data_IF_568264747330
#
_entry.id   IF_568264747330
#
_cell.length_a   1.000
_cell.length_b   1.000
_cell.length_c   1.000
_cell.angle_alpha   90.00
_cell.angle_beta   90.00
_cell.angle_gamma   90.00
#
_symmetry.space_group_name_H-M   'P 1'
#
loop_
_entity.id
_entity.type
_entity.pdbx_description
1 polymer ?
#
# COMPACT_ATOMS: atom_id res chain seq x y z
N UNK A 1 -44.16 -4.54 14.47
CA UNK A 1 -43.87 -5.29 13.62
C UNK A 1 -44.36 -5.20 12.56
N UNK A 2 -42.82 -5.79 11.79
CA UNK A 2 -43.44 -5.70 10.36
C UNK A 2 -43.88 -4.31 9.40
N UNK A 3 -42.72 -3.40 9.02
CA UNK A 3 -42.60 -2.74 8.19
C UNK A 3 -41.52 -2.45 7.37
N UNK A 4 -40.77 -3.58 7.23
CA UNK A 4 -39.62 -3.78 6.45
C UNK A 4 -39.20 -4.88 5.22
N UNK A 5 -40.58 -5.19 4.71
CA UNK A 5 -40.77 -6.11 3.80
C UNK A 5 -41.07 -5.48 2.62
N UNK A 6 -40.94 -3.95 2.10
CA UNK A 6 -41.59 -3.93 1.11
C UNK A 6 -40.86 -2.94 -0.10
N UNK A 7 -39.31 -3.00 0.28
CA UNK A 7 -38.68 -2.60 -0.55
C UNK A 7 -38.55 -3.01 -1.57
N UNK A 8 -38.80 -3.10 -3.26
CA UNK A 8 -38.51 -3.72 -4.44
C UNK A 8 -37.05 -4.03 -4.18
N UNK A 9 -37.07 -5.36 -4.94
CA UNK A 9 -35.68 -6.42 -4.68
C UNK A 9 -34.64 -5.43 -5.72
N UNK A 10 -35.23 -4.63 -6.62
CA UNK A 10 -34.35 -3.69 -7.68
C UNK A 10 -33.55 -2.34 -5.84
N UNK A 11 -34.29 -2.25 -5.68
CA UNK A 11 -33.89 -0.98 -4.23
C UNK A 11 -32.37 -1.59 -3.34
N UNK A 12 -32.71 -2.92 -2.94
CA UNK A 12 -31.74 -3.83 -2.48
C UNK A 12 -30.61 -4.02 -3.05
N UNK A 13 -30.98 -3.99 -4.52
CA UNK A 13 -29.50 -4.38 -5.71
C UNK A 13 -28.64 -2.94 -5.91
N UNK A 14 -29.70 -1.63 -5.78
CA UNK A 14 -29.14 -0.19 -6.01
C UNK A 14 -28.20 -0.06 -5.31
N UNK A 15 -28.52 0.09 -3.79
CA UNK A 15 -28.03 0.29 -2.36
C UNK A 15 -26.91 -0.59 -2.10
N UNK A 16 -26.63 -2.07 -3.03
CA UNK A 16 -25.53 -2.74 -2.91
C UNK A 16 -24.51 -1.96 -3.74
N UNK A 17 -25.25 -2.04 -4.72
CA UNK A 17 -24.09 -1.55 -6.09
C UNK A 17 -23.74 -0.10 -5.87
N UNK A 18 -24.54 0.68 -5.04
CA UNK A 18 -23.99 2.11 -4.16
C UNK A 18 -22.46 1.85 -3.47
N UNK A 19 -22.39 0.83 -2.32
CA UNK A 19 -21.61 0.49 -1.91
C UNK A 19 -20.39 -0.54 -2.41
N UNK A 20 -20.48 -0.95 -3.50
CA UNK A 20 -19.26 -1.35 -4.07
C UNK A 20 -18.84 -0.49 -5.21
N UNK A 21 -18.79 0.67 -5.71
CA UNK A 21 -18.32 1.55 -6.11
C UNK A 21 -16.89 1.93 -5.51
N UNK A 22 -15.44 1.45 -6.36
CA UNK A 22 -14.18 1.92 -5.68
C UNK A 22 -13.87 3.37 -5.77
N UNK A 23 -13.89 3.71 -4.86
CA UNK A 23 -13.21 5.09 -4.17
C UNK A 23 -12.04 5.27 -4.83
N UNK A 24 -11.22 6.60 -5.69
CA UNK A 24 -10.25 6.64 -6.60
C UNK A 24 -9.64 7.16 -5.46
N UNK A 25 -8.23 6.96 -4.73
CA UNK A 25 -6.95 7.60 -4.12
C UNK A 25 -6.06 7.62 -4.61
N UNK A 26 -5.95 8.96 -5.32
CA UNK A 26 -4.17 9.53 -6.02
C UNK A 26 -3.50 10.05 -4.89
N UNK A 27 -2.28 9.89 -5.25
CA UNK A 27 -1.10 10.45 -3.80
C UNK A 27 -1.53 11.91 -3.52
N UNK A 28 -1.91 12.97 -5.04
CA UNK A 28 -2.57 14.26 -4.17
C UNK A 28 -3.63 14.03 -3.41
N UNK A 29 -4.66 13.10 -3.80
CA UNK A 29 -5.75 13.04 -2.39
C UNK A 29 -5.64 12.99 -1.05
N UNK A 30 -4.39 11.91 -1.04
CA UNK A 30 -3.74 11.39 0.42
C UNK A 30 -3.24 12.69 1.15
N UNK A 31 -2.58 13.49 0.19
CA UNK A 31 -0.96 14.16 0.81
C UNK A 31 -2.09 15.47 1.33
N UNK A 32 -3.27 16.20 0.49
CA UNK A 32 -3.74 16.89 1.12
C UNK A 32 -5.13 16.86 2.38
N UNK A 33 -5.12 15.56 2.71
CA UNK A 33 -6.23 15.38 3.55
C UNK A 33 -5.73 15.92 5.04
N UNK A 34 -6.51 16.51 5.85
CA UNK A 34 -6.34 17.31 7.27
C UNK A 34 -6.09 15.93 8.10
N UNK A 35 -6.53 14.98 8.15
CA UNK A 35 -6.10 13.88 9.19
C UNK A 35 -5.17 12.96 9.33
N UNK A 36 -4.22 13.56 7.98
CA UNK A 36 -3.35 12.52 7.86
C UNK A 36 -2.03 14.03 7.94
N UNK A 37 -2.16 15.23 8.12
CA UNK A 37 -1.17 16.29 8.05
C UNK A 37 -1.14 16.40 9.58
N UNK A 38 -1.84 15.85 10.44
CA UNK A 38 -1.64 15.57 11.97
C UNK A 38 -0.39 15.09 12.42
N UNK A 39 0.14 13.51 11.91
CA UNK A 39 0.77 12.67 12.61
C UNK A 39 1.95 12.52 12.11
N UNK A 40 2.68 13.87 11.67
CA UNK A 40 4.08 14.06 11.45
C UNK A 40 5.33 13.42 12.02
N UNK A 41 5.11 12.43 13.14
CA UNK A 41 5.77 11.39 13.75
C UNK A 41 5.86 10.03 12.98
N UNK A 42 4.75 9.68 12.25
CA UNK A 42 4.21 8.22 11.59
C UNK A 42 4.23 8.68 10.25
N UNK A 43 4.61 9.85 9.71
CA UNK A 43 4.51 9.82 8.22
C UNK A 43 5.41 10.48 7.72
N UNK A 44 5.71 10.97 6.59
CA UNK A 44 6.79 11.87 5.81
C UNK A 44 5.67 11.74 3.81
N UNK A 45 5.27 13.49 3.53
CA UNK A 45 4.87 13.20 2.53
C UNK A 45 5.34 14.74 1.87
N UNK A 46 5.77 14.81 0.72
CA UNK A 46 5.80 16.05 -0.25
C UNK A 46 5.51 15.42 -1.30
N UNK A 47 6.28 15.85 -2.61
CA UNK A 47 5.58 16.03 -4.19
C UNK A 47 6.05 14.82 -4.74
N UNK A 48 7.43 14.25 -4.27
CA UNK A 48 7.93 13.05 -4.76
C UNK A 48 7.34 12.12 -4.05
N UNK A 49 7.11 11.74 -3.02
CA UNK A 49 6.50 10.76 -2.32
C UNK A 49 5.62 10.50 -1.00
N UNK A 50 5.04 9.85 -0.18
CA UNK A 50 4.51 9.45 0.65
C UNK A 50 4.97 8.34 1.49
N UNK A 51 5.30 8.44 2.29
CA UNK A 51 5.58 7.21 3.22
C UNK A 51 5.31 7.56 4.60
N UNK A 52 4.52 5.88 5.75
CA UNK A 52 4.08 5.89 6.70
C UNK A 52 4.57 4.21 7.46
N UNK A 53 5.43 4.89 8.40
CA UNK A 53 5.48 4.12 9.20
C UNK A 53 4.96 3.02 10.79
N UNK A 54 3.49 3.34 10.70
CA UNK A 54 2.84 2.76 10.78
C UNK A 54 1.51 3.14 10.75
N UNK A 55 0.52 2.08 10.15
CA UNK A 55 -0.70 2.43 9.92
C UNK A 55 -1.77 2.53 10.46
N UNK A 56 -1.68 1.61 12.16
CA UNK A 56 -2.18 1.76 13.17
C UNK A 56 -2.19 3.29 14.03
N UNK A 57 -0.68 3.78 13.94
CA UNK A 57 -0.55 4.81 14.43
C UNK A 57 -1.50 6.17 13.72
N UNK A 58 -1.45 6.44 12.20
CA UNK A 58 -2.04 7.13 11.31
C UNK A 58 -3.67 6.86 11.68
N UNK A 59 -3.98 6.06 12.23
CA UNK A 59 -5.41 5.89 12.65
C UNK A 59 -6.33 5.26 11.29
N UNK A 60 -7.11 3.89 11.23
CA UNK A 60 -7.96 3.22 10.14
C UNK A 60 -8.80 3.79 9.16
N UNK A 61 -8.55 5.30 9.35
CA UNK A 61 -9.52 6.35 8.66
C UNK A 61 -9.51 6.28 7.08
N UNK A 62 -8.47 6.39 6.32
CA UNK A 62 -7.77 5.93 5.29
C UNK A 62 -8.54 4.84 4.36
N UNK A 63 -8.45 3.78 4.92
CA UNK A 63 -9.21 2.53 4.31
C UNK A 63 -9.83 1.66 5.03
N UNK A 64 -11.19 1.40 4.79
CA UNK A 64 -11.86 0.64 5.39
C UNK A 64 -12.62 -0.75 5.11
N UNK A 65 -12.49 -1.72 5.63
CA UNK A 65 -12.30 -3.34 5.07
C UNK A 65 -13.56 -3.09 4.31
N UNK A 66 -13.73 -4.27 3.05
CA UNK A 66 -14.63 -4.11 2.42
C UNK A 66 -15.00 -3.19 1.23
N UNK A 67 -14.36 -1.92 1.42
CA UNK A 67 -14.19 -0.83 0.68
C UNK A 67 -13.64 -1.33 -0.36
N UNK A 68 -13.83 -1.21 -1.84
CA UNK A 68 -12.61 -1.11 -2.55
C UNK A 68 -12.21 -0.15 -2.73
N UNK A 69 -10.74 0.34 -3.49
CA UNK A 69 -9.89 1.19 -3.47
C UNK A 69 -9.51 1.51 -4.76
N UNK A 70 -9.20 1.91 -5.70
CA UNK A 70 -8.62 2.11 -6.89
C UNK A 70 -7.12 3.33 -6.75
N UNK A 71 -6.36 2.75 -6.83
CA UNK A 71 -5.42 3.72 -6.45
C UNK A 71 -4.70 3.51 -7.99
N UNK A 72 -4.25 5.30 -7.85
CA UNK A 72 -3.25 5.70 -9.22
C UNK A 72 -1.72 5.52 -9.39
N UNK A 73 -1.58 5.46 -8.29
CA UNK A 73 0.57 5.25 -8.22
C UNK A 73 0.38 3.83 -7.14
N UNK A 74 1.30 3.38 -7.84
CA UNK A 74 2.07 1.63 -7.13
C UNK A 74 2.64 2.46 -5.57
N UNK A 75 2.46 0.95 -5.16
CA UNK A 75 2.53 1.03 -3.93
C UNK A 75 3.41 -0.07 -3.13
N UNK A 76 4.68 0.38 -2.17
CA UNK A 76 5.35 -1.12 -1.54
C UNK A 76 4.69 -0.99 -0.29
N UNK A 77 4.03 -2.27 0.05
CA UNK A 77 3.80 -2.46 1.75
C UNK A 77 4.63 -3.55 2.24
N UNK A 78 5.02 -3.22 3.87
CA UNK A 78 5.61 -3.83 4.44
C UNK A 78 5.19 -4.32 5.77
N UNK A 79 4.60 -5.27 5.94
CA UNK A 79 3.66 -5.77 7.21
C UNK A 79 4.40 -6.23 7.67
N UNK A 80 4.12 -5.35 9.35
CA UNK A 80 5.14 -5.61 10.35
C UNK A 80 4.48 -6.62 11.05
N UNK A 81 3.02 -6.90 11.58
CA UNK A 81 2.36 -7.34 12.17
C UNK A 81 1.11 -8.14 12.32
N UNK A 82 0.34 -8.80 12.77
CA UNK A 82 -0.83 -8.90 12.63
C UNK A 82 -1.52 -10.04 10.76
N UNK A 83 -2.52 -10.45 11.03
CA UNK A 83 -2.99 -11.61 9.83
C UNK A 83 -3.87 -10.42 9.24
N UNK A 84 -4.09 -10.72 7.21
CA UNK A 84 -5.07 -10.37 6.73
C UNK A 84 -5.21 -10.60 5.58
N UNK A 85 -6.20 -10.07 4.78
CA UNK A 85 -6.76 -10.97 3.73
C UNK A 85 -6.48 -9.11 2.43
N UNK A 86 -6.03 -9.20 1.80
CA UNK A 86 -6.25 -8.05 0.33
C UNK A 86 -6.59 -8.96 -0.74
N UNK A 87 -7.48 -7.92 -1.64
CA UNK A 87 -8.07 -8.18 -2.99
C UNK A 87 -7.34 -7.01 -3.50
N UNK A 88 -6.57 -7.56 -4.53
CA UNK A 88 -5.77 -7.03 -5.58
C UNK A 88 -6.18 -7.00 -7.14
N UNK A 89 -6.79 -6.36 -7.88
CA UNK A 89 -7.41 -6.84 -9.03
C UNK A 89 -8.50 -7.98 -8.96
N UNK A 90 -8.96 -8.00 -8.32
CA UNK A 90 -9.68 -8.88 -7.98
C UNK A 90 -9.22 -10.59 -7.50
N UNK A 91 -7.66 -10.80 -7.30
CA UNK A 91 -7.13 -11.91 -6.77
C UNK A 91 -6.93 -11.64 -5.41
N UNK A 92 -7.09 -12.62 -4.90
CA UNK A 92 -6.69 -12.87 -3.35
C UNK A 92 -5.65 -13.13 -2.81
N UNK A 93 -4.88 -12.02 -1.55
CA UNK A 93 -3.57 -12.17 -1.62
C UNK A 93 -3.50 -12.57 0.31
N UNK A 94 -2.65 -13.39 1.35
CA UNK A 94 -2.41 -13.45 2.18
C UNK A 94 -1.75 -11.94 2.68
N UNK A 95 -1.85 -11.09 3.52
CA UNK A 95 -1.39 -10.20 3.99
C UNK A 95 -0.88 -10.29 5.46
N UNK A 96 -0.42 -11.10 5.56
CA UNK A 96 0.77 -11.52 7.33
C UNK A 96 1.89 -10.97 7.47
N UNK A 97 2.66 -10.96 8.77
CA UNK A 97 3.36 -10.58 9.06
C UNK A 97 4.45 -11.25 8.26
N UNK A 98 5.73 -10.32 8.06
CA UNK A 98 7.16 -10.72 7.23
C UNK A 98 6.34 -10.62 5.97
N UNK A 99 5.62 -10.11 5.65
CA UNK A 99 5.09 -9.88 3.38
C UNK A 99 5.92 -8.39 3.32
N UNK A 100 5.98 -8.31 2.02
CA UNK A 100 6.31 -7.30 1.35
C UNK A 100 5.05 -7.36 0.26
N UNK A 101 4.46 -6.42 -0.13
CA UNK A 101 3.24 -6.54 -1.07
C UNK A 101 3.31 -5.26 -1.93
N UNK A 102 3.37 -5.68 -2.83
CA UNK A 102 3.72 -4.80 -4.65
C UNK A 102 2.76 -4.71 -5.09
N UNK A 103 1.79 -3.30 -4.77
CA UNK A 103 0.70 -3.01 -5.42
C UNK A 103 0.99 -2.27 -6.66
N UNK A 104 0.46 -2.25 -7.95
CA UNK A 104 0.61 -2.07 -9.13
C UNK A 104 0.18 -0.48 -9.14
N UNK A 105 0.46 0.59 -10.17
CA UNK A 105 -0.57 1.12 -10.74
C UNK A 105 -1.74 1.13 -11.27
N UNK A 106 -2.97 1.77 -10.33
CA UNK A 106 -4.23 1.89 -10.86
C UNK A 106 -4.83 -0.01 -10.65
N UNK A 107 -4.21 0.00 -9.94
CA UNK A 107 -4.79 -1.46 -9.09
C UNK A 107 -6.22 -1.11 -8.25
N UNK A 108 -7.06 -2.02 -8.66
CA UNK A 108 -8.25 -2.35 -7.53
C UNK A 108 -8.01 -3.05 -6.46
N UNK A 109 -7.82 -2.16 -5.20
CA UNK A 109 -7.81 -3.08 -4.30
C UNK A 109 -8.56 -3.09 -2.80
N UNK A 110 -8.85 -3.50 -2.33
CA UNK A 110 -9.79 -4.29 -0.91
C UNK A 110 -8.94 -4.90 0.14
N UNK A 111 -9.44 -3.91 1.29
CA UNK A 111 -8.86 -4.88 2.52
C UNK A 111 -10.11 -5.90 2.81
N UNK A 112 -10.09 -7.39 3.20
CA UNK A 112 -10.67 -8.17 3.06
C UNK A 112 -11.26 -8.44 4.61
N UNK A 113 -10.34 -8.57 5.08
CA UNK A 113 -10.23 -9.07 6.58
C UNK A 113 -8.80 -8.60 7.09
N UNK A 114 -8.31 -7.90 8.28
CA UNK A 114 -7.24 -7.63 9.10
C UNK A 114 -7.77 -8.01 10.63
N UNK A 115 -6.80 -8.43 11.63
CA UNK A 115 -7.14 -8.59 12.60
C UNK A 115 -6.66 -7.41 13.65
N UNK A 116 -7.32 -7.14 14.90
CA UNK A 116 -6.88 -6.20 15.11
C UNK A 116 -5.31 -5.36 15.29
N UNK A 117 -5.07 -6.34 15.53
CA UNK A 117 -3.29 -5.48 15.66
C UNK A 117 -2.42 -5.34 14.29
N UNK A 118 -3.36 -5.77 13.34
CA UNK A 118 -2.60 -5.98 11.79
C UNK A 118 -1.94 -3.76 11.60
N UNK A 119 -0.69 -4.05 11.52
CA UNK A 119 0.25 -3.14 10.85
C UNK A 119 1.06 -3.14 9.74
N UNK A 120 1.46 -1.96 9.25
CA UNK A 120 2.25 -1.94 8.30
C UNK A 120 2.74 -0.70 8.05
N UNK A 121 3.83 -0.52 7.35
CA UNK A 121 4.44 0.24 6.51
C UNK A 121 4.17 0.53 4.91
N UNK A 122 4.33 1.75 4.44
CA UNK A 122 3.85 1.96 3.40
C UNK A 122 4.84 2.67 2.25
N UNK A 123 5.60 2.41 0.95
CA UNK A 123 6.07 3.28 0.56
C UNK A 123 5.40 3.74 -0.85
N UNK A 124 4.91 5.24 -1.46
CA UNK A 124 3.95 5.62 -2.43
C UNK A 124 4.71 6.70 -3.03
N UNK A 125 5.33 5.86 -4.07
CA UNK A 125 5.78 7.38 -4.96
C UNK A 125 5.25 7.97 -6.04
N UNK A 126 5.27 9.28 -6.07
CA UNK A 126 4.64 10.10 -6.70
C UNK A 126 5.12 9.54 -8.30
N UNK A 127 3.47 9.37 -9.44
CA UNK A 127 3.52 9.06 -10.62
C UNK A 127 5.06 9.04 -11.49
N UNK A 128 5.61 10.60 -11.31
CA UNK A 128 6.92 11.01 -11.71
C UNK A 128 8.01 10.64 -11.50
N UNK A 129 8.01 9.92 -9.95
CA UNK A 129 8.99 9.94 -8.98
C UNK A 129 10.32 9.43 -9.92
N UNK A 130 9.58 8.03 -10.02
CA UNK A 130 10.87 6.73 -10.47
C UNK A 130 11.23 6.44 -12.08
N UNK A 131 12.07 6.60 -12.68
CA UNK A 131 12.21 6.37 -13.91
C UNK A 131 11.64 5.01 -14.26
N UNK A 132 11.77 4.50 -15.44
CA UNK A 132 11.08 3.37 -15.85
C UNK A 132 12.56 2.05 -15.54
N UNK A 133 11.73 1.17 -15.24
CA UNK A 133 12.68 -0.18 -14.42
C UNK A 133 12.72 -0.56 -15.26
N UNK A 134 13.50 -0.97 -16.10
CA UNK A 134 13.04 -2.50 -16.65
C UNK A 134 13.81 -3.51 -15.73
N UNK A 135 13.61 -4.88 -15.51
CA UNK A 135 14.11 -6.19 -14.91
C UNK A 135 13.90 -5.49 -13.43
N UNK A 136 13.78 -4.72 -13.20
CA UNK A 136 12.95 -4.37 -11.55
C UNK A 136 11.46 -5.32 -11.26
N UNK A 137 11.45 -5.47 -9.74
CA UNK A 137 10.22 -6.32 -9.54
C UNK A 137 9.16 -5.34 -9.93
N UNK A 138 8.77 -4.00 -10.01
CA UNK A 138 7.77 -3.14 -10.76
C UNK A 138 7.72 -3.56 -12.25
N UNK A 139 8.04 -4.08 -12.93
CA UNK A 139 8.00 -4.72 -14.46
C UNK A 139 7.51 -5.95 -14.84
N UNK A 140 7.26 -6.53 -13.12
CA UNK A 140 6.70 -7.77 -13.28
C UNK A 140 5.17 -7.78 -12.83
N UNK A 141 4.66 -6.25 -12.25
CA UNK A 141 3.11 -6.04 -12.15
C UNK A 141 2.45 -5.32 -13.48
N UNK A 142 3.29 -5.25 -14.93
CA UNK A 142 2.64 -4.78 -15.67
C UNK A 142 1.53 -6.38 -15.94
N UNK A 143 1.53 -6.95 -15.74
CA UNK A 143 0.27 -8.37 -16.03
C UNK A 143 -0.58 -7.48 -15.29
N UNK A 144 -0.80 -6.57 -14.28
CA UNK A 144 -1.86 -5.69 -13.86
C UNK A 144 -2.10 -6.73 -12.49
N UNK A 145 -1.33 -7.57 -11.80
CA UNK A 145 -1.48 -8.33 -10.48
C UNK A 145 -0.59 -7.93 -9.37
N UNK A 146 -0.96 -8.17 -8.18
CA UNK A 146 -0.32 -7.43 -7.18
C UNK A 146 0.76 -8.95 -6.91
N UNK A 147 2.38 -8.66 -6.39
CA UNK A 147 2.78 -9.26 -5.72
C UNK A 147 3.03 -9.18 -3.94
N UNK A 148 3.42 -10.62 -3.85
CA UNK A 148 3.25 -10.92 -2.55
C UNK A 148 4.53 -11.68 -2.05
N UNK A 149 5.45 -10.82 -1.19
CA UNK A 149 6.82 -11.88 -1.36
C UNK A 149 6.61 -12.09 0.64
N UNK A 150 7.26 -13.55 0.74
CA UNK A 150 7.00 -14.04 2.28
C UNK A 150 9.27 -13.96 2.19
N UNK A 151 9.31 -13.65 3.33
CA UNK A 151 10.93 -13.81 3.80
C UNK A 151 11.23 -14.34 5.26
N UNK A 152 11.98 -15.12 5.08
CA UNK A 152 13.10 -15.60 6.22
C UNK A 152 13.56 -14.17 7.21
N UNK A 153 13.53 -14.51 8.44
CA UNK A 153 14.05 -13.12 9.24
C UNK A 153 15.71 -12.62 8.87
N UNK A 154 16.65 -13.33 8.12
CA UNK A 154 17.56 -12.34 7.59
C UNK A 154 16.87 -11.83 6.44
N UNK A 155 16.20 -11.70 5.29
CA UNK A 155 15.69 -11.35 4.59
C UNK A 155 14.87 -9.89 5.07
N UNK A 156 14.34 -10.79 6.49
CA UNK A 156 13.40 -9.36 6.51
C UNK A 156 14.05 -7.97 7.30
N UNK A 157 14.83 -8.41 7.97
CA UNK A 157 15.81 -7.37 8.55
C UNK A 157 16.36 -6.61 7.62
N UNK A 158 16.95 -7.52 6.41
CA UNK A 158 17.10 -6.43 5.04
C UNK A 158 16.52 -5.39 4.70
N UNK A 159 15.15 -6.28 4.36
CA UNK A 159 14.34 -4.98 3.83
C UNK A 159 13.84 -3.79 5.18
N UNK A 160 14.07 -4.44 6.29
CA UNK A 160 14.24 -3.04 7.03
C UNK A 160 14.96 -2.02 7.26
N UNK A 161 16.30 -2.58 7.28
CA UNK A 161 17.39 -1.46 6.54
C UNK A 161 16.99 -0.65 5.63
N UNK A 162 16.24 -0.96 4.66
CA UNK A 162 15.72 0.02 3.82
C UNK A 162 14.70 0.86 3.91
N UNK A 163 14.18 0.75 4.79
CA UNK A 163 12.27 1.31 5.14
C UNK A 163 13.09 2.16 6.06
N UNK A 164 13.84 1.77 7.45
CA UNK A 164 14.61 2.73 8.35
C UNK A 164 15.71 3.83 7.78
N UNK A 165 16.56 3.55 7.11
CA UNK A 165 17.25 4.51 6.10
C UNK A 165 16.44 5.58 5.27
N UNK A 166 15.68 4.78 4.77
CA UNK A 166 14.95 5.92 3.75
C UNK A 166 13.72 6.85 4.39
N UNK A 167 13.84 5.99 6.25
CA UNK A 167 12.51 7.17 6.92
C UNK A 167 13.44 8.53 7.55
N UNK A 168 15.16 7.91 7.52
CA UNK A 168 16.03 9.26 8.37
C UNK A 168 16.48 9.63 7.48
N UNK A 169 16.39 9.22 6.08
CA UNK A 169 17.05 10.42 5.04
C UNK A 169 15.54 11.21 4.94
N UNK A 170 14.88 10.52 4.72
CA UNK A 170 13.62 11.92 4.74
C UNK A 170 13.09 12.88 5.53
N UNK A 171 13.65 12.49 6.52
CA UNK A 171 13.70 13.63 8.11
C UNK A 171 14.68 14.52 8.29
N UNK A 172 16.01 14.02 7.39
CA UNK A 172 17.31 15.14 7.07
C UNK A 172 16.82 16.29 6.18
N UNK A 173 17.67 17.54 6.71
CA UNK A 173 17.39 18.78 5.73
C UNK A 173 18.88 18.96 5.47
N UNK A 174 18.94 19.28 4.47
CA UNK A 174 18.22 19.49 3.09
C UNK A 174 17.88 18.01 2.41
N UNK A 175 16.77 18.22 2.22
CA UNK A 175 16.05 16.95 1.10
C UNK A 175 16.81 16.71 0.15
N UNK A 176 17.34 15.47 0.45
CA UNK A 176 18.31 14.96 -0.98
C UNK A 176 17.48 13.68 -2.01
N UNK A 177 16.68 14.57 -3.07
CA UNK A 177 15.81 13.42 -3.96
C UNK A 177 16.18 12.56 -4.47
N UNK A 178 17.40 12.75 -5.08
CA UNK A 178 18.09 11.73 -6.11
C UNK A 178 18.65 10.60 -5.00
N UNK A 179 19.52 10.42 -3.92
CA UNK A 179 19.41 10.12 -2.73
C UNK A 179 18.22 8.90 -2.49
N UNK A 180 16.93 9.39 -2.42
CA UNK A 180 15.96 9.11 -1.81
C UNK A 180 15.55 7.74 -3.16
N UNK A 181 15.73 8.79 -4.54
CA UNK A 181 14.77 7.94 -5.33
C UNK A 181 15.99 6.46 -5.53
N UNK A 182 17.40 6.71 -5.56
CA UNK A 182 18.12 5.22 -5.38
C UNK A 182 17.97 4.47 -4.51
N UNK A 183 17.94 4.92 -3.33
CA UNK A 183 17.44 3.88 -2.32
C UNK A 183 16.19 3.37 -2.48
N UNK A 184 15.03 3.69 -3.03
CA UNK A 184 13.82 3.10 -3.41
C UNK A 184 14.69 2.43 -5.33
N UNK A 185 14.92 2.32 -5.49
CA UNK A 185 15.66 2.03 -6.94
C UNK A 185 16.24 0.49 -5.89
N UNK A 186 17.13 0.72 -5.63
CA UNK A 186 17.43 -0.34 -5.06
C UNK A 186 17.05 -0.93 -3.96
N UNK A 187 16.26 -0.83 -3.26
CA UNK A 187 15.52 -1.83 -2.71
C UNK A 187 14.48 -2.51 -3.83
N UNK A 188 13.93 -1.78 -5.19
CA UNK A 188 12.87 -2.79 -5.56
C UNK A 188 14.05 -3.97 -6.43
N UNK A 189 14.76 -3.71 -6.97
CA UNK A 189 16.19 -4.59 -7.55
C UNK A 189 16.15 -5.20 -6.27
N UNK A 190 16.87 -4.97 -4.99
CA UNK A 190 16.65 -6.14 -3.88
C UNK A 190 15.46 -6.94 -3.75
N UNK A 191 14.20 -6.81 -3.93
CA UNK A 191 12.97 -7.43 -3.69
C UNK A 191 12.88 -8.13 -4.87
N UNK A 192 13.52 -7.76 -6.03
CA UNK A 192 13.37 -8.57 -7.65
C UNK A 192 14.43 -10.02 -7.28
N UNK A 193 15.27 -9.59 -6.63
CA UNK A 193 16.51 -10.45 -6.44
C UNK A 193 15.40 -11.74 -5.75
N UNK A 194 15.30 -11.42 -4.42
CA UNK A 194 14.56 -12.24 -3.24
C UNK A 194 13.72 -12.62 -3.50
N UNK A 195 12.94 -12.40 -4.64
CA UNK A 195 11.46 -12.69 -5.09
C UNK A 195 12.09 -14.32 -6.42
N UNK A 196 13.35 -14.18 -6.94
CA UNK A 196 13.87 -15.26 -7.52
C UNK A 196 14.55 -16.25 -6.80
N UNK A 197 14.54 -16.24 -5.80
CA UNK A 197 15.35 -17.32 -4.54
C UNK A 197 14.21 -18.02 -3.97
N UNK A 198 13.00 -17.53 -4.23
CA UNK A 198 11.68 -18.41 -3.62
C UNK A 198 10.77 -19.01 -4.14
N UNK A 199 11.26 -19.00 -5.58
CA UNK A 199 10.26 -20.04 -6.59
C UNK A 199 10.66 -21.42 -7.24
#
# INVERSE_FOLDING_TARGET
>A
MDTLLSLPLNYLLFIDMEKSRPISVAFDDIRHKPDIINHLEYRFINDDLGMVISFTQMGSKLFHTGQPYRTKEGRIIRVLQGTGRISINLIEYEASARKIIIIPDNALIELLEISPDYDFQIIMPARNFLPALPGSILSETYTGNGIVLSFNEKEWTQTEMFFTLLWNILHSSPYRRETVQHLIISLLYNLKYLSLIHI
#
